data_IF_111675534790
#
_entry.id   IF_111675534790
#
_cell.length_a   1.000
_cell.length_b   1.000
_cell.length_c   1.000
_cell.angle_alpha   90.00
_cell.angle_beta   90.00
_cell.angle_gamma   90.00
#
_symmetry.space_group_name_H-M   'P 1'
#
loop_
_entity.id
_entity.type
_entity.pdbx_description
1 polymer ?
#
# COMPACT_ATOMS: atom_id res chain seq x y z
N UNK A 1 10.55 3.14 11.75
CA UNK A 1 9.55 2.89 10.44
C UNK A 1 7.72 4.00 11.05
N UNK A 2 6.86 3.01 11.74
CA UNK A 2 5.75 4.00 12.00
C UNK A 2 5.88 5.57 12.69
N UNK A 3 7.11 5.26 13.33
CA UNK A 3 7.10 7.30 13.80
C UNK A 3 7.71 8.20 12.74
N UNK A 4 8.47 7.43 11.97
CA UNK A 4 8.78 7.84 10.62
C UNK A 4 7.93 8.23 9.61
N UNK A 5 7.35 6.83 9.38
CA UNK A 5 6.02 7.74 8.54
C UNK A 5 4.89 8.74 8.99
N UNK A 6 4.26 8.42 10.21
CA UNK A 6 4.09 9.46 11.31
C UNK A 6 4.28 10.94 10.57
N UNK A 7 6.21 10.86 11.01
CA UNK A 7 6.33 12.34 10.75
C UNK A 7 6.53 12.52 9.42
N UNK A 8 6.68 12.03 8.09
CA UNK A 8 6.67 12.12 7.50
C UNK A 8 5.15 12.91 6.52
N UNK A 9 3.93 12.15 7.33
CA UNK A 9 2.89 12.53 7.06
C UNK A 9 2.57 13.89 7.70
N UNK A 10 3.31 14.49 8.80
CA UNK A 10 3.26 15.58 9.30
C UNK A 10 4.05 16.61 8.51
N UNK A 11 4.85 16.11 8.28
CA UNK A 11 5.92 17.33 7.51
C UNK A 11 5.13 17.55 5.86
N UNK A 12 4.39 16.40 4.85
CA UNK A 12 4.17 16.78 3.69
C UNK A 12 2.38 16.74 3.63
N UNK A 13 2.05 16.43 4.43
CA UNK A 13 0.25 16.60 4.05
C UNK A 13 0.04 17.68 4.07
N UNK A 14 -0.48 17.89 2.75
CA UNK A 14 -1.29 19.52 2.26
C UNK A 14 -0.30 20.19 1.65
N UNK A 15 0.95 19.52 1.53
CA UNK A 15 2.00 20.90 1.20
C UNK A 15 2.80 20.32 -0.12
N UNK A 16 2.53 19.01 -0.82
CA UNK A 16 2.96 18.49 -1.78
C UNK A 16 2.26 19.84 -3.50
N UNK A 17 3.18 20.96 -3.18
CA UNK A 17 2.11 21.81 -3.96
C UNK A 17 3.12 22.20 -5.06
N UNK A 18 4.87 21.92 -4.79
CA UNK A 18 5.78 22.27 -5.62
C UNK A 18 6.66 21.31 -5.74
N UNK A 19 7.35 21.24 -7.45
CA UNK A 19 8.27 19.89 -7.75
C UNK A 19 9.53 20.06 -7.16
N UNK A 20 10.25 20.69 -6.43
CA UNK A 20 11.41 20.37 -5.41
C UNK A 20 10.77 20.24 -3.68
N UNK A 21 9.42 20.00 -3.37
CA UNK A 21 8.79 19.41 -2.24
C UNK A 21 8.70 18.23 -2.59
N UNK A 22 7.96 18.04 -4.11
CA UNK A 22 7.38 16.44 -4.40
C UNK A 22 9.19 15.68 -4.37
N UNK A 23 10.44 16.31 -5.40
CA UNK A 23 10.98 15.82 -5.05
C UNK A 23 11.74 15.03 -3.76
N UNK A 24 11.76 15.55 -2.38
CA UNK A 24 12.20 15.71 -1.91
C UNK A 24 11.69 14.59 -1.18
N UNK A 25 10.57 14.62 -0.96
CA UNK A 25 9.02 13.55 -0.53
C UNK A 25 9.21 12.78 -1.14
N UNK A 26 9.76 12.43 -2.35
CA UNK A 26 9.46 10.97 -2.95
C UNK A 26 10.88 10.59 -2.63
N UNK A 27 12.56 10.87 -2.72
CA UNK A 27 13.44 10.47 -1.82
C UNK A 27 13.00 10.00 -0.69
N UNK A 28 12.61 10.56 0.93
CA UNK A 28 12.21 10.72 1.81
C UNK A 28 11.21 9.12 1.83
N UNK A 29 10.35 8.99 0.86
CA UNK A 29 9.19 8.43 0.78
C UNK A 29 10.08 6.35 0.76
N UNK A 30 10.80 7.15 -0.61
CA UNK A 30 12.02 5.64 -1.14
C UNK A 30 12.40 5.11 0.05
N UNK A 31 12.99 5.46 0.84
CA UNK A 31 13.40 5.08 1.87
C UNK A 31 12.78 4.41 2.82
N UNK A 32 11.74 5.25 2.81
CA UNK A 32 10.70 4.41 4.04
C UNK A 32 10.05 3.12 3.33
N UNK A 33 10.23 3.01 1.90
CA UNK A 33 9.45 1.92 1.05
C UNK A 33 10.56 0.79 1.05
N UNK A 34 11.57 1.13 0.89
CA UNK A 34 12.85 0.27 1.05
C UNK A 34 12.88 -0.24 2.54
N UNK A 35 13.34 0.47 3.17
CA UNK A 35 12.91 -0.15 4.62
C UNK A 35 11.29 -1.23 4.98
N UNK A 36 10.43 -0.79 4.56
CA UNK A 36 9.84 -1.69 4.64
C UNK A 36 9.57 -2.78 4.24
N UNK A 37 10.06 -2.79 2.26
CA UNK A 37 10.24 -3.70 1.38
C UNK A 37 10.83 -4.99 2.90
N UNK A 38 12.11 -4.48 2.97
CA UNK A 38 13.28 -5.22 3.36
C UNK A 38 12.23 -6.32 4.85
N UNK A 39 11.55 -5.52 5.45
CA UNK A 39 10.70 -6.53 6.51
C UNK A 39 10.16 -7.01 6.53
N UNK A 40 8.93 -6.49 5.40
CA UNK A 40 8.03 -7.57 4.56
C UNK A 40 8.37 -8.80 3.88
N UNK A 41 9.83 -8.79 3.45
CA UNK A 41 10.54 -10.17 2.80
C UNK A 41 10.64 -10.61 3.80
N UNK A 42 11.54 -10.32 5.34
CA UNK A 42 12.21 -11.03 6.22
C UNK A 42 11.07 -12.03 6.60
N UNK A 43 9.98 -10.94 6.74
CA UNK A 43 9.04 -12.21 7.76
C UNK A 43 8.06 -12.91 6.98
N UNK A 44 8.07 -12.43 5.15
CA UNK A 44 7.34 -13.24 4.57
C UNK A 44 8.31 -15.12 4.65
N UNK A 45 9.29 -14.54 4.15
CA UNK A 45 10.88 -15.84 4.12
C UNK A 45 10.41 -16.51 5.08
N UNK A 46 10.84 -15.94 6.46
CA UNK A 46 10.98 -16.64 7.46
C UNK A 46 9.46 -17.69 7.59
N UNK A 47 8.12 -16.98 7.46
CA UNK A 47 6.99 -17.68 7.52
C UNK A 47 7.04 -19.39 6.25
N UNK A 48 7.62 -18.46 4.96
CA UNK A 48 8.01 -19.65 4.45
C UNK A 48 8.42 -20.79 4.23
N UNK A 49 9.54 -20.88 5.14
CA UNK A 49 10.32 -21.65 5.83
C UNK A 49 9.32 -23.09 6.19
N UNK A 50 8.38 -22.57 7.32
CA UNK A 50 7.65 -23.24 8.07
C UNK A 50 6.63 -23.16 8.16
N UNK A 51 5.54 -23.24 7.79
CA UNK A 51 4.24 -22.24 8.25
C UNK A 51 3.89 -22.45 9.50
N UNK A 52 3.72 -23.70 10.15
CA UNK A 52 3.41 -23.89 11.32
C UNK A 52 4.02 -23.29 12.78
N UNK A 53 5.23 -22.62 12.26
CA UNK A 53 6.33 -21.89 13.42
C UNK A 53 5.40 -20.67 13.93
N UNK A 54 5.35 -20.97 15.28
CA UNK A 54 4.24 -20.02 15.95
C UNK A 54 4.81 -18.76 15.92
N UNK A 55 6.32 -19.01 16.07
CA UNK A 55 7.14 -17.53 16.33
C UNK A 55 7.13 -16.45 15.01
N UNK A 56 7.15 -17.12 13.93
CA UNK A 56 7.25 -16.69 12.49
C UNK A 56 5.81 -15.97 11.93
N UNK A 57 4.47 -16.66 12.57
CA UNK A 57 2.85 -16.70 12.47
C UNK A 57 3.19 -15.20 13.21
N UNK A 58 3.40 -15.02 14.56
CA UNK A 58 3.66 -14.02 15.54
C UNK A 58 4.35 -12.85 14.74
N UNK A 59 5.41 -12.89 14.18
CA UNK A 59 6.31 -11.75 13.57
C UNK A 59 5.40 -11.20 12.39
N UNK A 60 4.43 -11.92 11.38
CA UNK A 60 4.06 -12.02 10.44
C UNK A 60 2.75 -11.06 10.67
N UNK A 61 2.03 -11.54 11.58
CA UNK A 61 1.09 -10.66 12.12
C UNK A 61 1.19 -9.45 12.66
N UNK A 62 2.07 -9.43 13.69
CA UNK A 62 2.82 -7.75 13.98
C UNK A 62 3.35 -6.97 12.71
N UNK A 63 3.61 -7.55 12.07
CA UNK A 63 4.63 -6.77 10.34
C UNK A 63 2.56 -6.49 10.08
N UNK A 64 2.10 -7.20 9.38
CA UNK A 64 0.99 -6.88 8.81
C UNK A 64 0.46 -5.66 9.87
N UNK A 65 -0.04 -5.86 10.57
CA UNK A 65 -0.77 -4.74 11.45
C UNK A 65 -0.19 -3.46 11.40
N UNK A 66 1.18 -3.26 11.31
CA UNK A 66 2.32 -2.15 11.05
C UNK A 66 2.05 -1.56 10.01
N UNK A 67 2.47 -2.28 9.19
CA UNK A 67 2.68 -2.33 7.78
C UNK A 67 1.37 -1.48 7.04
N UNK A 68 -0.06 -1.68 7.48
CA UNK A 68 -1.21 -0.76 7.22
C UNK A 68 -1.10 0.38 7.79
N UNK A 69 -0.45 0.51 9.17
CA UNK A 69 -0.50 1.88 9.87
C UNK A 69 0.86 2.41 8.99
N UNK A 70 1.53 2.02 8.46
CA UNK A 70 2.80 2.97 7.66
C UNK A 70 2.05 2.92 6.33
N UNK A 71 1.20 2.34 5.47
CA UNK A 71 1.00 2.66 4.09
C UNK A 71 -0.42 3.44 4.75
N UNK A 72 -1.08 3.88 5.52
CA UNK A 72 -2.27 4.73 5.79
C UNK A 72 -1.69 6.13 5.68
N UNK A 73 -0.47 5.59 6.28
CA UNK A 73 0.41 7.65 6.58
C UNK A 73 1.34 7.76 5.65
N UNK A 74 1.33 6.97 4.18
CA UNK A 74 2.16 7.39 2.89
C UNK A 74 1.49 7.76 1.97
N UNK A 75 0.02 7.10 2.01
CA UNK A 75 -1.17 6.92 0.93
C UNK A 75 -1.82 8.37 0.98
N UNK A 76 -1.59 9.30 1.04
CA UNK A 76 -1.66 10.89 0.81
C UNK A 76 -1.17 11.35 -0.39
N UNK A 77 0.31 10.62 -0.75
CA UNK A 77 1.44 11.42 -1.20
C UNK A 77 0.95 11.52 -3.12
N UNK A 78 0.01 10.28 -3.34
CA UNK A 78 -0.24 9.82 -4.19
C UNK A 78 -1.56 10.31 -4.59
N UNK A 79 -2.40 10.46 -3.91
CA UNK A 79 -3.49 11.70 -4.20
C UNK A 79 -3.85 13.45 -4.39
N UNK A 80 -2.63 13.65 -3.54
CA UNK A 80 -2.46 14.61 -3.77
C UNK A 80 -1.47 14.90 -4.98
N UNK A 81 -0.43 14.57 -5.39
CA UNK A 81 0.15 14.31 -6.64
C UNK A 81 -0.76 14.56 -8.05
N UNK A 82 -2.14 13.73 -7.52
CA UNK A 82 -2.91 13.70 -8.74
C UNK A 82 -3.42 14.54 -8.88
N UNK A 83 -3.99 15.22 -7.65
CA UNK A 83 -4.68 16.70 -7.61
C UNK A 83 -4.49 17.88 -8.48
N UNK A 84 -2.82 17.70 -8.35
CA UNK A 84 -2.10 18.70 -9.04
C UNK A 84 -2.79 19.40 -10.07
N UNK A 85 -2.64 20.51 -11.01
CA UNK A 85 -3.46 20.89 -12.10
C UNK A 85 -2.12 20.21 -13.10
N UNK A 86 -2.88 20.05 -14.69
CA UNK A 86 -1.87 18.97 -15.57
C UNK A 86 -0.71 19.50 -16.00
N UNK A 87 -0.67 21.19 -15.90
CA UNK A 87 0.71 21.52 -16.27
C UNK A 87 1.82 21.48 -15.06
N UNK A 88 1.42 21.05 -14.06
CA UNK A 88 2.22 20.74 -13.05
C UNK A 88 2.83 19.30 -13.03
N UNK A 89 1.84 18.18 -13.19
CA UNK A 89 1.86 16.99 -13.58
C UNK A 89 2.59 16.85 -14.78
N UNK A 90 2.40 17.08 -16.00
CA UNK A 90 3.66 17.54 -17.31
C UNK A 90 5.21 17.65 -17.27
N UNK A 91 5.12 18.73 -16.20
CA UNK A 91 6.46 19.16 -15.71
C UNK A 91 6.91 18.57 -14.96
N UNK A 92 6.37 17.69 -13.73
CA UNK A 92 6.94 16.45 -12.80
C UNK A 92 7.27 15.39 -13.57
N UNK A 93 6.56 15.05 -14.37
CA UNK A 93 6.95 13.91 -15.50
C UNK A 93 8.19 13.61 -16.55
N UNK A 94 8.89 15.52 -16.58
CA UNK A 94 9.72 15.82 -17.38
C UNK A 94 11.19 16.11 -16.50
N UNK A 95 11.02 16.89 -15.10
CA UNK A 95 11.91 17.08 -14.39
C UNK A 95 12.20 15.98 -13.24
N UNK A 96 11.43 15.30 -12.68
CA UNK A 96 11.61 13.95 -11.29
C UNK A 96 12.22 13.42 -11.58
N UNK A 97 13.31 13.26 -10.70
CA UNK A 97 14.60 12.06 -10.85
C UNK A 97 13.68 10.89 -10.91
N UNK A 98 12.41 10.43 -10.21
CA UNK A 98 11.53 9.78 -10.55
C UNK A 98 10.50 9.26 -11.75
N UNK A 99 10.88 9.63 -12.76
CA UNK A 99 9.90 10.04 -13.85
C UNK A 99 9.00 8.57 -14.08
N UNK A 100 9.83 7.55 -14.43
CA UNK A 100 8.57 6.14 -14.69
C UNK A 100 7.67 6.44 -13.36
N UNK A 101 8.00 6.65 -11.79
CA UNK A 101 6.77 6.21 -11.30
C UNK A 101 5.45 7.49 -11.43
N UNK A 102 6.45 8.61 -11.53
CA UNK A 102 5.36 9.77 -11.92
C UNK A 102 4.55 9.40 -13.15
N UNK A 103 4.91 8.89 -14.32
CA UNK A 103 4.18 8.16 -15.58
C UNK A 103 3.62 6.90 -15.19
N UNK A 104 3.26 6.17 -14.39
CA UNK A 104 2.91 5.43 -13.68
C UNK A 104 1.88 5.92 -13.03
N UNK A 105 1.91 6.88 -11.90
CA UNK A 105 0.80 7.68 -10.95
C UNK A 105 -0.17 8.06 -12.21
N UNK A 106 0.40 9.33 -13.04
CA UNK A 106 -0.50 10.10 -13.83
C UNK A 106 -1.47 9.34 -14.78
N UNK A 107 -0.78 7.58 -15.18
CA UNK A 107 -1.96 7.06 -16.28
C UNK A 107 -2.70 5.97 -15.19
N UNK A 108 -2.46 6.53 -14.16
CA UNK A 108 -3.62 5.63 -13.16
C UNK A 108 -4.66 7.21 -12.61
N UNK A 109 -4.73 8.45 -13.11
CA UNK A 109 -5.32 9.20 -12.84
C UNK A 109 -6.52 9.00 -12.95
N UNK A 110 -7.15 8.67 -14.63
CA UNK A 110 -8.72 8.67 -15.14
C UNK A 110 -9.74 7.43 -14.72
N UNK A 111 -8.90 6.53 -13.62
CA UNK A 111 -9.11 5.15 -12.59
C UNK A 111 -9.44 5.68 -11.24
N UNK A 112 -8.95 6.66 -10.68
CA UNK A 112 -9.01 7.22 -9.34
C UNK A 112 -10.31 7.91 -9.99
N UNK A 113 -11.32 7.58 -8.50
CA UNK A 113 -12.89 7.54 -7.99
C UNK A 113 -12.76 8.99 -7.36
N UNK A 114 -13.84 9.80 -6.86
CA UNK A 114 -14.24 10.49 -6.22
C UNK A 114 -13.84 10.30 -4.75
N UNK A 115 -13.30 10.79 -3.66
CA UNK A 115 -13.47 10.46 -2.37
C UNK A 115 -14.39 9.94 -1.99
N UNK A 116 -15.53 10.47 -1.77
CA UNK A 116 -16.82 10.30 -1.74
C UNK A 116 -17.32 8.49 -2.35
N UNK A 117 -16.63 8.02 -3.25
CA UNK A 117 -16.85 6.93 -4.22
C UNK A 117 -15.85 5.61 -3.80
N UNK A 118 -14.96 6.40 -3.06
CA UNK A 118 -13.63 5.63 -2.66
C UNK A 118 -13.98 5.18 -1.51
N UNK A 119 -14.21 5.55 -0.67
CA UNK A 119 -14.74 5.90 0.85
C UNK A 119 -16.17 5.00 0.67
N UNK A 120 -17.15 4.75 -0.01
CA UNK A 120 -18.31 3.96 -0.47
C UNK A 120 -17.41 2.51 -0.49
N UNK A 121 -16.85 2.15 -1.76
CA UNK A 121 -15.87 1.34 -1.84
C UNK A 121 -15.75 0.57 -0.50
N UNK A 122 -14.65 1.16 0.01
CA UNK A 122 -13.82 0.88 1.00
C UNK A 122 -14.57 0.42 2.41
N UNK A 123 -16.23 0.59 2.33
CA UNK A 123 -16.79 0.30 3.26
C UNK A 123 -17.40 -1.23 3.17
N UNK A 124 -17.65 -1.14 1.77
CA UNK A 124 -18.17 -2.28 0.91
C UNK A 124 -17.35 -3.15 0.73
N UNK A 125 -16.23 -3.07 0.76
CA UNK A 125 -15.08 -4.67 0.33
C UNK A 125 -15.11 -5.55 1.45
N UNK A 126 -15.93 -5.70 2.67
CA UNK A 126 -15.91 -6.46 3.85
C UNK A 126 -17.37 -7.58 2.33
N UNK A 127 -18.26 -6.98 2.28
CA UNK A 127 -19.40 -7.81 1.41
C UNK A 127 -18.90 -8.48 0.19
N UNK A 128 -18.05 -7.12 -0.72
CA UNK A 128 -17.80 -7.55 -1.72
C UNK A 128 -16.87 -9.29 -1.76
N UNK A 129 -16.03 -8.91 -0.87
CA UNK A 129 -15.16 -10.58 -0.53
C UNK A 129 -16.10 -10.99 0.36
N UNK A 130 -16.37 -11.21 0.89
CA UNK A 130 -17.77 -12.09 1.40
C UNK A 130 -17.77 -13.53 0.73
N UNK A 131 -18.03 -13.51 -0.30
CA UNK A 131 -18.34 -14.67 -1.30
C UNK A 131 -16.86 -15.40 -1.67
N UNK A 132 -15.60 -14.92 -1.40
CA UNK A 132 -14.35 -15.44 -1.88
C UNK A 132 -14.14 -15.75 -0.34
N UNK A 133 -14.39 -15.33 0.71
CA UNK A 133 -14.12 -15.82 1.59
C UNK A 133 -14.82 -17.06 2.22
N UNK A 134 -16.25 -16.58 1.69
CA UNK A 134 -17.43 -18.61 1.73
C UNK A 134 -16.43 -19.61 0.91
N UNK A 135 -16.30 -19.16 -0.15
CA UNK A 135 -15.55 -20.06 -1.07
C UNK A 135 -14.57 -21.23 -0.38
N UNK A 136 -13.67 -19.86 0.16
CA UNK A 136 -12.49 -20.48 0.66
C UNK A 136 -13.21 -21.78 1.67
N UNK A 137 -13.78 -21.32 2.56
CA UNK A 137 -13.95 -21.41 3.69
C UNK A 137 -14.53 -23.06 3.11
N UNK A 138 -15.66 -23.08 2.56
CA UNK A 138 -16.22 -24.18 2.12
C UNK A 138 -15.56 -25.31 1.86
N UNK A 139 -14.39 -24.89 0.67
CA UNK A 139 -13.39 -25.74 0.07
C UNK A 139 -12.31 -26.29 0.97
N UNK A 140 -12.32 -25.42 2.15
CA UNK A 140 -10.84 -26.40 3.06
C UNK A 140 -11.23 -26.74 4.36
N UNK A 141 -12.77 -25.69 4.52
CA UNK A 141 -13.43 -26.89 6.15
C UNK A 141 -14.40 -27.74 5.44
N UNK A 142 -15.06 -27.68 4.51
CA UNK A 142 -16.74 -28.00 4.46
C UNK A 142 -16.30 -29.50 3.42
N UNK A 143 -15.55 -29.27 2.52
CA UNK A 143 -15.57 -30.63 1.02
C UNK A 143 -14.72 -31.01 2.04
N UNK A 144 -15.44 -32.35 2.25
CA UNK A 144 -14.81 -33.95 2.45
C UNK A 144 -14.41 -35.01 0.91
N UNK A 145 -12.98 -35.42 1.40
CA UNK A 145 -12.70 -36.36 0.08
C UNK A 145 -12.71 -37.68 0.76
N UNK A 146 -13.17 -38.90 0.25
CA UNK A 146 -12.84 -40.14 0.49
C UNK A 146 -11.44 -40.40 0.63
N UNK A 147 -11.09 -41.43 1.57
CA UNK A 147 -9.67 -42.02 1.67
C UNK A 147 -8.96 -42.24 0.34
N UNK A 148 -7.74 -42.16 -0.31
CA UNK A 148 -7.46 -42.04 -1.63
C UNK A 148 -6.68 -43.52 -1.43
N UNK A 149 -6.96 -44.29 -2.53
CA UNK A 149 -6.41 -45.44 -2.46
C UNK A 149 -4.90 -45.91 -2.62
#
# INVERSE_FOLDING_TARGET
LVQQANQFHHTYATTLNSIEQINTALAELENILIALDRLSNYAELRLSVDTSNIEAQVLRAKLSTTYGKIVSQLSFVESEILELPEEILQQLEESCPYQHYIKQLIKQKPFQLSASVEQVLATLSPTLNSVYDLYVTTNMLDITFDQFK
#
